data_IF_827477757549
#
_entry.id   IF_827477757549
#
_cell.length_a   1.000
_cell.length_b   1.000
_cell.length_c   1.000
_cell.angle_alpha   90.00
_cell.angle_beta   90.00
_cell.angle_gamma   90.00
#
_symmetry.space_group_name_H-M   'P 1'
#
loop_
_entity.id
_entity.type
_entity.pdbx_description
1 polymer ?
#
# COMPACT_ATOMS: atom_id res chain seq x y z
N UNK A 1 -7.40 6.17 -20.78
CA UNK A 1 -7.72 7.55 -19.39
C UNK A 1 -7.90 8.58 -20.29
N UNK A 2 -9.49 8.41 -20.27
CA UNK A 2 -9.71 10.20 -21.48
C UNK A 2 -10.39 11.03 -20.38
N UNK A 3 -10.92 10.82 -18.75
CA UNK A 3 -11.33 11.43 -17.77
C UNK A 3 -10.67 12.14 -17.49
N UNK A 4 -9.56 12.07 -17.03
CA UNK A 4 -7.97 12.90 -16.54
C UNK A 4 -8.09 12.31 -14.98
N UNK A 5 -8.80 10.91 -14.66
CA UNK A 5 -8.52 10.34 -13.30
C UNK A 5 -7.24 9.44 -13.44
N UNK A 6 -6.33 9.27 -12.61
CA UNK A 6 -5.22 8.49 -11.71
C UNK A 6 -5.71 7.44 -11.27
N UNK A 7 -5.47 6.39 -12.15
CA UNK A 7 -5.96 4.92 -11.34
C UNK A 7 -4.22 4.42 -10.80
N UNK A 8 -4.18 4.14 -9.31
CA UNK A 8 -3.11 3.34 -8.72
C UNK A 8 -4.12 2.50 -8.13
N UNK A 9 -3.53 0.70 -7.68
CA UNK A 9 -3.76 -0.56 -7.43
C UNK A 9 -3.16 -0.42 -6.37
N UNK A 10 -3.92 -0.81 -5.44
CA UNK A 10 -3.50 -1.72 -4.35
C UNK A 10 -4.05 -2.97 -3.86
N UNK A 11 -3.42 -3.88 -3.33
CA UNK A 11 -3.81 -5.27 -2.58
C UNK A 11 -4.09 -4.93 -1.58
N UNK A 12 -5.66 -5.02 -1.00
CA UNK A 12 -6.00 -4.77 0.53
C UNK A 12 -5.44 -5.90 1.29
N UNK A 13 -5.23 -5.52 2.54
CA UNK A 13 -5.05 -6.54 3.69
C UNK A 13 -5.88 -7.79 3.87
N UNK A 14 -5.76 -8.80 5.10
CA UNK A 14 -6.52 -9.35 5.42
C UNK A 14 -7.07 -8.92 6.60
N UNK A 15 -8.37 -9.65 7.11
CA UNK A 15 -8.95 -8.88 8.67
C UNK A 15 -8.09 -8.74 9.88
N UNK A 16 -8.56 -8.38 10.60
CA UNK A 16 -7.08 -7.20 11.78
C UNK A 16 -6.60 -8.60 12.68
N UNK A 17 -5.46 -8.75 13.25
CA UNK A 17 -5.40 -9.73 14.08
C UNK A 17 -4.80 -10.47 13.06
N UNK A 18 -4.31 -10.75 11.99
CA UNK A 18 -3.90 -11.60 11.16
C UNK A 18 -2.27 -11.26 10.99
N UNK A 19 -1.26 -12.64 10.72
CA UNK A 19 0.16 -13.23 10.95
C UNK A 19 0.78 -12.94 9.50
N UNK A 20 1.36 -11.90 8.92
CA UNK A 20 2.48 -12.07 7.86
C UNK A 20 3.17 -13.08 8.06
N UNK A 21 3.74 -13.89 7.18
CA UNK A 21 4.51 -14.93 7.06
C UNK A 21 5.34 -14.45 5.73
N UNK A 22 7.01 -15.08 5.89
CA UNK A 22 7.72 -14.91 4.46
C UNK A 22 6.80 -15.68 3.25
N UNK A 23 6.27 -16.69 3.53
CA UNK A 23 5.50 -17.09 2.01
C UNK A 23 4.17 -16.78 2.14
N UNK A 24 3.34 -16.21 2.91
CA UNK A 24 2.29 -15.14 2.27
C UNK A 24 2.74 -14.20 1.70
N UNK A 25 3.83 -13.40 1.61
CA UNK A 25 4.71 -12.72 1.35
C UNK A 25 4.51 -13.05 -0.26
N UNK A 26 5.38 -13.76 -0.37
CA UNK A 26 5.31 -14.17 -1.80
C UNK A 26 3.93 -14.80 -2.56
N UNK A 27 3.58 -15.51 -1.58
CA UNK A 27 1.83 -15.89 -2.39
C UNK A 27 1.32 -14.58 -3.12
N UNK A 28 1.19 -13.37 -1.67
CA UNK A 28 0.43 -12.51 -2.00
C UNK A 28 1.10 -11.09 -3.55
N UNK A 29 2.31 -10.89 -3.16
CA UNK A 29 2.72 -10.64 -4.05
C UNK A 29 2.22 -10.95 -5.96
N UNK A 30 2.70 -12.70 -5.65
CA UNK A 30 2.78 -12.80 -7.06
C UNK A 30 0.77 -13.14 -7.59
N UNK A 31 0.28 -12.91 -6.57
CA UNK A 31 -1.17 -12.74 -6.86
C UNK A 31 -1.86 -11.52 -7.34
N UNK A 32 -1.16 -10.52 -6.57
CA UNK A 32 -1.31 -8.87 -6.52
C UNK A 32 -0.83 -8.47 -8.21
N UNK A 33 0.74 -8.79 -8.63
CA UNK A 33 1.20 -8.80 -9.53
C UNK A 33 0.83 -9.39 -11.20
N UNK A 34 0.05 -10.75 -10.99
CA UNK A 34 -0.92 -11.79 -11.61
C UNK A 34 -1.98 -10.82 -11.74
N UNK A 35 -2.84 -10.58 -11.01
CA UNK A 35 -4.25 -9.92 -10.62
C UNK A 35 -4.10 -8.54 -12.01
N UNK A 36 -2.76 -7.81 -11.85
CA UNK A 36 -2.38 -6.35 -12.26
C UNK A 36 -2.00 -6.72 -13.94
N UNK A 37 -1.30 -7.53 -13.84
CA UNK A 37 -1.08 -8.03 -14.88
C UNK A 37 -2.46 -8.59 -15.76
N UNK A 38 -3.54 -9.59 -15.43
CA UNK A 38 -4.40 -10.06 -15.67
C UNK A 38 -5.53 -8.92 -16.78
N UNK A 39 -5.70 -8.01 -15.99
CA UNK A 39 -6.45 -6.62 -16.26
C UNK A 39 -5.58 -6.06 -16.65
N UNK A 40 -4.85 -6.36 -17.55
CA UNK A 40 -4.36 -5.47 -18.74
C UNK A 40 -3.37 -4.21 -18.42
N UNK A 41 -2.88 -3.99 -17.07
CA UNK A 41 -2.30 -2.68 -16.72
C UNK A 41 -0.59 -2.71 -17.54
N UNK A 42 -0.45 -1.70 -17.96
CA UNK A 42 0.79 -1.63 -18.49
C UNK A 42 2.26 -2.26 -17.26
N UNK A 43 3.35 -2.18 -17.87
CA UNK A 43 4.58 -2.30 -16.70
C UNK A 43 5.07 -1.17 -16.49
N UNK A 44 5.59 -1.29 -15.68
CA UNK A 44 5.92 0.56 -14.11
C UNK A 44 5.21 1.26 -14.00
N UNK A 45 3.73 0.94 -13.86
CA UNK A 45 2.40 1.29 -13.00
C UNK A 45 2.77 1.23 -11.27
N UNK A 46 2.75 1.29 -10.34
CA UNK A 46 2.63 1.35 -9.05
C UNK A 46 1.79 0.66 -8.62
N UNK A 47 1.63 -0.64 -8.06
CA UNK A 47 1.15 -1.62 -7.13
C UNK A 47 1.40 -1.23 -5.71
N UNK A 48 0.40 -0.69 -4.87
CA UNK A 48 1.11 -0.80 -3.19
C UNK A 48 0.11 -2.16 -2.08
N UNK A 49 0.91 -2.40 -1.54
CA UNK A 49 0.90 -3.60 -0.57
C UNK A 49 -0.22 -2.54 0.43
N UNK A 50 -0.92 -2.86 1.14
CA UNK A 50 -1.63 -2.62 2.06
C UNK A 50 -0.97 -2.98 3.46
N UNK A 51 -0.46 -2.51 4.56
CA UNK A 51 0.34 -3.07 5.17
C UNK A 51 -0.67 -2.37 6.84
N UNK A 52 -1.83 -3.18 7.38
CA UNK A 52 -2.29 -2.57 8.32
C UNK A 52 -2.90 -4.27 9.73
N UNK A 53 -2.90 -3.75 10.89
CA UNK A 53 -3.99 -4.12 11.33
C UNK A 53 -3.29 -6.06 12.09
N UNK A 54 -2.04 -5.89 11.75
CA UNK A 54 -1.13 -7.08 11.82
C UNK A 54 -1.31 -7.28 13.99
N UNK A 55 -1.07 -8.83 14.33
CA UNK A 55 -1.09 -9.24 15.21
C UNK A 55 -0.15 -8.88 16.27
N UNK A 56 -0.54 -8.00 17.14
CA UNK A 56 0.62 -7.22 17.87
C UNK A 56 2.25 -8.15 18.07
N UNK A 57 1.40 -9.67 18.63
CA UNK A 57 2.94 -10.46 19.06
C UNK A 57 3.56 -10.58 17.67
N UNK A 58 3.62 -10.75 16.58
CA UNK A 58 3.92 -11.12 15.18
C UNK A 58 5.34 -10.20 15.33
N UNK A 59 6.71 -10.97 15.30
CA UNK A 59 7.71 -10.65 15.40
C UNK A 59 7.98 -9.55 13.86
N UNK A 60 9.08 -8.26 14.01
CA UNK A 60 9.11 -7.70 12.79
C UNK A 60 9.72 -7.95 11.96
N UNK A 61 10.60 -8.95 12.35
CA UNK A 61 11.15 -10.05 11.29
C UNK A 61 10.55 -10.59 10.21
N UNK A 62 9.48 -11.13 10.46
CA UNK A 62 8.26 -11.65 9.74
C UNK A 62 7.87 -11.16 8.85
N UNK A 63 7.19 -9.93 9.65
CA UNK A 63 6.55 -8.60 8.65
C UNK A 63 7.10 -7.91 7.97
N UNK A 64 8.85 -7.42 7.83
CA UNK A 64 9.78 -7.21 7.22
C UNK A 64 9.94 -8.60 5.81
N UNK A 65 10.11 -9.50 5.68
CA UNK A 65 10.26 -10.28 5.18
C UNK A 65 9.08 -10.83 4.36
N UNK A 66 7.67 -10.71 4.99
CA UNK A 66 6.65 -10.69 4.13
C UNK A 66 6.74 -9.50 3.12
N UNK A 67 6.91 -7.86 3.48
CA UNK A 67 7.01 -6.82 2.94
C UNK A 67 8.29 -7.09 1.35
N UNK A 68 9.37 -7.35 2.17
CA UNK A 68 10.38 -7.59 1.10
C UNK A 68 10.00 -9.08 0.33
N UNK A 69 9.78 -10.15 0.38
CA UNK A 69 9.39 -11.07 -0.45
C UNK A 69 7.82 -10.59 -1.24
N UNK A 70 6.98 -9.73 -1.09
CA UNK A 70 5.90 -9.12 -1.79
C UNK A 70 6.31 -7.91 -2.95
N UNK A 71 6.89 -7.57 -2.27
CA UNK A 71 7.94 -6.67 -3.21
C UNK A 71 8.49 -7.14 -4.09
N UNK A 72 9.48 -8.28 -4.24
CA UNK A 72 10.18 -8.55 -5.19
C UNK A 72 9.64 -9.56 -6.00
N UNK A 73 8.04 -10.00 -5.82
CA UNK A 73 7.32 -10.57 -6.83
C UNK A 73 6.36 -9.59 -7.55
N UNK A 74 6.34 -8.51 -7.35
CA UNK A 74 5.62 -7.39 -7.91
C UNK A 74 6.84 -6.77 -8.67
N UNK A 75 7.98 -6.27 -8.44
CA UNK A 75 9.02 -5.73 -9.28
C UNK A 75 9.60 -6.74 -9.93
N UNK A 76 9.29 -8.13 -9.95
CA UNK A 76 9.88 -9.17 -10.94
C UNK A 76 9.25 -9.12 -12.19
N UNK A 77 7.44 -9.17 -11.78
CA UNK A 77 6.47 -8.91 -13.01
C UNK A 77 6.46 -6.93 -13.57
N UNK A 78 7.63 -6.27 -13.81
CA UNK A 78 7.89 -5.22 -14.02
C UNK A 78 6.64 -4.48 -13.76
N UNK A 79 6.60 -4.16 -12.75
CA UNK A 79 5.62 -3.14 -11.69
C UNK A 79 6.64 -2.36 -10.85
N UNK A 80 6.06 -1.06 -10.25
CA UNK A 80 6.73 -0.60 -9.64
C UNK A 80 6.14 -0.90 -7.81
N UNK A 81 6.69 -1.38 -6.66
CA UNK A 81 5.83 -1.49 -5.63
C UNK A 81 5.77 -0.44 -4.53
N UNK A 82 5.00 -0.17 -4.24
CA UNK A 82 4.49 0.98 -3.11
C UNK A 82 4.13 0.36 -1.58
N UNK A 83 4.15 1.05 -0.96
CA UNK A 83 3.39 0.66 0.60
C UNK A 83 2.58 1.18 1.10
N UNK A 84 1.40 0.80 1.75
CA UNK A 84 0.76 1.87 2.38
C UNK A 84 0.88 1.34 3.77
N UNK A 85 1.14 2.75 4.95
CA UNK A 85 0.92 2.55 5.93
C UNK A 85 -0.16 2.93 7.09
N UNK A 86 -0.69 1.93 7.71
CA UNK A 86 -1.48 2.21 8.58
C UNK A 86 -1.73 2.05 10.05
N UNK A 87 -2.32 1.55 11.13
CA UNK A 87 -2.61 1.14 12.25
C UNK A 87 -2.14 -0.04 12.66
N UNK A 88 -1.61 -0.84 13.66
CA UNK A 88 -0.77 -2.14 13.94
C UNK A 88 0.03 -2.41 13.03
N UNK A 89 0.84 -1.65 12.03
CA UNK A 89 1.27 -2.25 10.86
C UNK A 89 3.00 -3.12 11.41
N UNK A 90 3.34 -2.71 13.24
CA UNK A 90 4.27 -3.88 13.73
C UNK A 90 5.66 -3.23 13.25
N UNK A 91 6.15 -2.37 12.73
CA UNK A 91 7.32 -1.73 12.00
C UNK A 91 7.39 -0.72 12.64
N UNK A 92 8.54 -0.06 13.10
CA UNK A 92 9.19 1.73 13.68
C UNK A 92 9.50 2.51 12.48
N UNK A 93 9.69 3.77 12.30
CA UNK A 93 10.15 4.07 11.76
C UNK A 93 12.14 3.66 10.68
N UNK A 94 12.69 3.23 11.45
CA UNK A 94 13.94 2.90 11.39
C UNK A 94 13.69 1.37 10.68
N UNK A 95 12.97 0.66 10.66
CA UNK A 95 12.35 -0.63 10.03
C UNK A 95 11.69 -0.33 8.69
N UNK A 96 10.28 0.68 8.94
CA UNK A 96 10.14 1.51 7.61
C UNK A 96 11.08 1.97 6.65
N UNK A 97 12.13 2.63 6.92
CA UNK A 97 13.39 3.19 5.70
C UNK A 97 14.16 2.17 5.33
N UNK A 98 14.08 1.08 5.87
CA UNK A 98 14.99 0.02 5.64
C UNK A 98 13.89 -1.05 4.80
N UNK A 99 12.81 -0.85 4.43
CA UNK A 99 11.92 -1.70 3.18
C UNK A 99 12.41 -1.45 1.63
N UNK A 100 12.37 -1.86 1.22
CA UNK A 100 12.77 -2.00 -0.14
C UNK A 100 11.98 -0.87 -0.87
N UNK A 101 10.57 -0.05 -0.73
CA UNK A 101 9.85 0.70 -1.34
C UNK A 101 10.13 1.90 -1.16
N UNK A 102 10.25 2.29 -2.29
CA UNK A 102 10.11 3.80 -3.25
C UNK A 102 9.25 4.70 -2.82
N UNK A 103 8.03 4.18 -2.56
CA UNK A 103 6.74 5.04 -2.89
C UNK A 103 5.40 4.70 -1.05
N UNK A 104 5.93 5.51 -0.72
CA UNK A 104 5.02 5.53 0.82
C UNK A 104 3.70 6.50 0.56
N UNK A 105 2.87 5.58 1.06
CA UNK A 105 1.42 6.20 1.37
C UNK A 105 0.93 5.93 2.61
N UNK A 106 0.59 7.28 3.36
CA UNK A 106 -0.06 7.19 5.11
C UNK A 106 -1.24 7.12 5.03
N UNK A 107 -1.86 6.46 5.75
CA UNK A 107 -2.95 6.29 6.27
C UNK A 107 -3.59 7.14 7.23
N UNK A 108 -4.73 7.26 7.29
CA UNK A 108 -5.28 8.52 7.99
C UNK A 108 -5.29 8.28 9.95
N UNK A 109 -4.43 7.68 10.10
CA UNK A 109 -4.10 7.21 11.45
C UNK A 109 -2.49 8.12 12.01
N UNK A 110 -2.42 7.32 13.38
CA UNK A 110 -1.21 7.92 13.25
C UNK A 110 -0.09 6.73 13.48
N UNK A 111 0.85 6.98 12.39
CA UNK A 111 2.06 5.67 12.31
C UNK A 111 3.27 6.53 12.49
N UNK A 112 4.14 5.45 12.63
CA UNK A 112 5.66 5.93 12.04
C UNK A 112 5.90 6.50 10.84
N UNK A 113 7.03 7.65 10.77
CA UNK A 113 7.22 7.98 9.63
C UNK A 113 8.90 7.02 9.06
N UNK A 114 8.76 7.19 7.79
CA UNK A 114 10.00 6.56 7.20
C UNK A 114 10.69 7.85 6.85
N UNK A 115 12.27 7.58 6.75
CA UNK A 115 13.24 8.79 6.61
C UNK A 115 13.03 9.37 4.97
N UNK A 116 12.24 9.04 3.98
CA UNK A 116 11.91 8.99 2.56
C UNK A 116 10.73 10.07 2.94
N UNK A 117 9.95 9.98 4.26
CA UNK A 117 8.81 11.11 4.32
C UNK A 117 7.67 10.28 3.57
N UNK A 118 6.47 10.82 2.98
CA UNK A 118 5.49 10.21 2.16
C UNK A 118 5.41 10.86 0.91
N UNK A 119 4.84 9.63 0.34
CA UNK A 119 4.55 10.24 -1.24
C UNK A 119 3.11 10.65 -1.28
N UNK A 120 1.80 10.13 -0.79
CA UNK A 120 0.69 10.10 -0.33
C UNK A 120 -0.07 10.02 0.93
N UNK A 121 -0.88 10.68 1.44
CA UNK A 121 -1.74 10.98 2.65
C UNK A 121 -3.34 11.02 2.05
N UNK A 122 -3.42 9.72 2.71
CA UNK A 122 -5.07 8.94 2.98
C UNK A 122 -5.85 10.63 4.22
N UNK A 123 -6.76 11.79 3.90
CA UNK A 123 -7.56 12.65 4.46
C UNK A 123 -8.03 12.09 5.42
N UNK A 124 -8.15 12.78 6.43
CA UNK A 124 -9.74 12.74 7.43
C UNK A 124 -10.81 13.79 6.88
N UNK A 125 -12.19 13.64 7.02
CA UNK A 125 -12.61 12.23 7.17
C UNK A 125 -12.06 11.31 6.08
N UNK A 126 -12.26 9.93 7.21
CA UNK A 126 -12.56 8.33 6.20
C UNK A 126 -13.96 8.22 5.73
N UNK A 127 -14.54 7.81 4.47
CA UNK A 127 -15.94 7.59 3.84
C UNK A 127 -16.83 8.62 3.56
N UNK A 128 -16.21 9.54 2.99
CA UNK A 128 -16.52 10.63 2.46
C UNK A 128 -17.77 10.42 1.24
N UNK A 129 -18.54 10.82 1.24
CA UNK A 129 -20.25 10.67 0.78
C UNK A 129 -19.90 11.51 -0.92
N UNK A 130 -19.53 10.77 -2.20
CA UNK A 130 -19.40 11.61 -3.53
C UNK A 130 -20.14 11.10 -4.48
N UNK A 131 -21.63 11.91 -5.16
CA UNK A 131 -22.49 10.81 -6.05
C UNK A 131 -22.84 9.46 -5.12
N UNK A 132 -23.07 9.83 -4.26
CA UNK A 132 -23.68 8.28 -3.53
C UNK A 132 -22.54 7.24 -3.16
N UNK A 133 -21.79 7.20 -3.28
CA UNK A 133 -20.55 6.62 -3.07
C UNK A 133 -19.44 7.08 -2.14
N UNK A 134 -18.95 6.16 -1.32
CA UNK A 134 -17.45 6.12 -0.30
C UNK A 134 -16.55 5.98 -1.07
N UNK A 135 -15.56 7.45 -0.49
CA UNK A 135 -14.79 7.50 -1.22
C UNK A 135 -13.83 7.76 0.01
N UNK A 136 -12.48 7.55 -0.13
CA UNK A 136 -11.40 7.88 0.58
C UNK A 136 -10.52 9.23 -0.04
N UNK A 137 -10.13 10.08 0.35
CA UNK A 137 -9.41 10.99 -0.07
C UNK A 137 -7.93 10.84 0.14
N UNK A 138 -7.23 11.27 -0.98
CA UNK A 138 -6.06 10.97 -0.53
C UNK A 138 -5.18 12.55 -1.39
N UNK A 139 -4.20 12.88 -0.68
CA UNK A 139 -2.97 14.05 -1.75
C UNK A 139 -1.88 13.47 -1.73
N UNK A 140 -1.48 13.41 -2.66
CA UNK A 140 0.05 13.46 -3.48
C UNK A 140 0.56 14.74 -2.56
N UNK A 141 1.75 14.56 -2.26
CA UNK A 141 3.14 15.27 -1.67
C UNK A 141 3.87 15.86 -2.28
N UNK A 142 4.00 15.36 -3.89
CA UNK A 142 5.16 15.95 -5.17
C UNK A 142 3.70 16.52 -5.94
N UNK A 143 2.48 16.82 -5.78
CA UNK A 143 1.84 17.64 -6.55
C UNK A 143 0.56 18.23 -6.12
N UNK A 144 0.70 19.36 -6.41
CA UNK A 144 -0.26 20.66 -5.69
C UNK A 144 -2.18 19.86 -6.04
N UNK A 145 -1.95 18.57 -6.49
CA UNK A 145 -3.31 18.21 -7.19
C UNK A 145 -3.78 17.07 -6.34
N UNK A 146 -5.10 17.50 -5.41
CA UNK A 146 -5.75 15.94 -5.17
C UNK A 146 -6.06 14.84 -6.42
N UNK A 147 -5.48 13.47 -5.63
CA UNK A 147 -6.00 12.32 -5.86
C UNK A 147 -7.22 11.92 -5.27
N UNK A 148 -8.19 12.03 -6.13
CA UNK A 148 -9.35 10.74 -5.28
C UNK A 148 -9.45 9.45 -5.34
N UNK A 149 -9.89 8.57 -4.23
CA UNK A 149 -9.51 7.26 -4.46
C UNK A 149 -11.19 6.56 -4.32
N UNK A 150 -11.50 6.00 -4.97
CA UNK A 150 -12.98 5.14 -4.53
C UNK A 150 -12.38 3.92 -4.08
N UNK A 151 -12.96 3.42 -2.75
CA UNK A 151 -12.73 2.42 -2.23
C UNK A 151 -13.92 1.65 -2.57
N UNK A 152 -13.89 0.25 -3.31
CA UNK A 152 -14.36 -0.80 -3.73
C UNK A 152 -14.54 -1.60 -2.87
#
# INVERSE_FOLDING_TARGET
MESGLGLMIVQRVKNPGWIPTPSLGTEYGQNAANHVSNLGFPEGITVFLDLEGIDLNTPSSDIIAYCTNWYNEVENKGFSPGIYIAYDSGLDSSQLSNLPFKYYWKSGSNVPVPDTGWDLIQQLPLDIIVNGLQIDENLTQSTDTPVRWLHL
#
